data_IF_319745154765
#
_entry.id   IF_319745154765
#
_cell.length_a   1.000
_cell.length_b   1.000
_cell.length_c   1.000
_cell.angle_alpha   90.00
_cell.angle_beta   90.00
_cell.angle_gamma   90.00
#
_symmetry.space_group_name_H-M   'P 1'
#
loop_
_entity.id
_entity.type
_entity.pdbx_description
1 polymer ?
#
# COMPACT_ATOMS: atom_id res chain seq x y z
N UNK A 1 14.54 -18.43 -4.24
CA UNK A 1 13.12 -18.51 -4.66
C UNK A 1 12.49 -17.94 -5.96
N UNK A 2 12.32 -18.12 -7.23
CA UNK A 2 11.50 -17.02 -7.82
C UNK A 2 10.70 -16.48 -7.52
N UNK A 3 10.55 -15.34 -7.70
CA UNK A 3 9.50 -14.59 -7.28
C UNK A 3 8.44 -14.54 -8.73
N UNK A 4 6.93 -14.09 -8.27
CA UNK A 4 5.74 -14.87 -9.30
C UNK A 4 5.35 -13.47 -10.05
N UNK A 5 6.08 -12.65 -10.37
CA UNK A 5 5.69 -11.35 -10.83
C UNK A 5 4.89 -11.54 -12.70
N UNK A 6 5.49 -12.69 -13.12
CA UNK A 6 4.51 -13.02 -14.73
C UNK A 6 3.41 -13.51 -14.25
N UNK A 7 3.01 -13.99 -12.97
CA UNK A 7 1.38 -14.14 -12.43
C UNK A 7 0.78 -13.70 -11.83
N UNK A 8 1.30 -12.38 -11.94
CA UNK A 8 0.63 -10.92 -11.03
C UNK A 8 -0.35 -10.52 -12.97
N UNK A 9 -1.32 -9.39 -11.88
CA UNK A 9 -2.35 -8.53 -12.92
C UNK A 9 -2.16 -7.42 -11.88
N UNK A 10 -2.29 -6.24 -12.75
CA UNK A 10 -2.75 -4.98 -12.40
C UNK A 10 -3.90 -4.69 -12.62
N UNK A 11 -5.12 -4.77 -12.09
CA UNK A 11 -6.58 -4.21 -12.58
C UNK A 11 -7.71 -3.61 -11.23
N UNK A 12 -8.44 -3.35 -11.82
CA UNK A 12 -9.39 -2.36 -10.56
C UNK A 12 -9.49 -3.22 -9.46
N UNK A 13 -9.47 -2.47 -8.19
CA UNK A 13 -9.56 -3.34 -7.12
C UNK A 13 -10.58 -3.66 -6.59
N UNK A 14 -11.60 -4.84 -5.85
CA UNK A 14 -12.66 -5.06 -5.54
C UNK A 14 -12.90 -3.97 -3.90
N UNK A 15 -11.58 -3.26 -3.67
CA UNK A 15 -12.46 -2.34 -2.32
C UNK A 15 -12.35 -1.24 -3.30
N UNK A 16 -13.63 -0.89 -2.81
CA UNK A 16 -14.36 0.58 -3.22
C UNK A 16 -13.32 1.73 -3.00
N UNK A 17 -13.44 2.81 -3.98
CA UNK A 17 -12.51 3.80 -3.68
C UNK A 17 -10.64 3.33 -3.46
N UNK A 18 -10.36 2.40 -3.87
CA UNK A 18 -8.79 2.10 -3.52
C UNK A 18 -8.21 2.35 -5.05
N UNK A 19 -8.89 2.10 -5.88
CA UNK A 19 -8.09 2.35 -7.31
C UNK A 19 -7.80 0.95 -8.00
N UNK A 20 -6.49 0.65 -8.46
CA UNK A 20 -5.85 -0.65 -8.79
C UNK A 20 -5.62 -1.14 -8.02
N UNK A 21 -5.71 -2.33 -7.92
CA UNK A 21 -5.13 -3.71 -7.32
C UNK A 21 -4.36 -4.72 -7.65
N UNK A 22 -3.42 -5.85 -6.84
CA UNK A 22 -2.76 -6.55 -7.65
C UNK A 22 -3.57 -8.18 -7.43
N UNK A 23 -3.62 -8.68 -8.16
CA UNK A 23 -4.21 -10.17 -8.77
C UNK A 23 -3.30 -11.12 -8.75
N UNK A 24 -3.83 -12.37 -8.48
CA UNK A 24 -2.85 -13.23 -9.16
C UNK A 24 -3.66 -14.56 -10.25
N UNK A 25 -2.86 -14.73 -10.90
CA UNK A 25 -3.49 -15.65 -11.88
C UNK A 25 -3.53 -16.86 -11.68
N UNK A 26 -2.91 -17.79 -10.45
CA UNK A 26 -2.84 -18.48 -10.00
C UNK A 26 -2.99 -18.69 -8.70
N UNK A 27 -3.21 -20.07 -8.52
CA UNK A 27 -3.37 -20.45 -6.62
C UNK A 27 -1.78 -19.87 -6.00
N UNK A 28 -2.13 -19.47 -5.28
CA UNK A 28 -0.54 -19.08 -4.69
C UNK A 28 -0.56 -19.77 -2.52
N UNK A 29 0.22 -20.99 -2.53
CA UNK A 29 0.18 -21.23 -1.04
C UNK A 29 0.49 -20.35 -0.18
N UNK A 30 0.32 -20.22 1.01
CA UNK A 30 0.64 -19.74 1.96
C UNK A 30 2.69 -19.29 2.55
N UNK A 31 2.46 -18.76 2.52
CA UNK A 31 4.64 -18.52 3.06
C UNK A 31 5.03 -18.63 1.78
N UNK A 32 4.55 -18.43 0.67
CA UNK A 32 5.05 -17.92 -0.88
C UNK A 32 5.50 -16.43 -0.92
N UNK A 33 6.71 -16.51 -1.32
CA UNK A 33 7.37 -15.00 -1.36
C UNK A 33 7.05 -14.70 -2.54
N UNK A 34 5.81 -13.56 -2.81
CA UNK A 34 5.09 -13.39 -3.89
C UNK A 34 5.70 -11.82 -4.87
N UNK A 35 6.25 -11.21 -4.39
CA UNK A 35 6.73 -10.03 -5.65
C UNK A 35 7.47 -9.16 -4.15
N UNK A 36 8.76 -8.26 -5.05
CA UNK A 36 9.55 -7.32 -4.15
C UNK A 36 9.08 -6.32 -4.42
N UNK A 37 9.40 -5.76 -3.36
CA UNK A 37 8.84 -3.99 -3.41
C UNK A 37 10.33 -3.02 -4.03
N UNK A 38 10.00 -2.86 -4.92
CA UNK A 38 11.14 -2.36 -5.82
C UNK A 38 10.81 -0.71 -5.82
N UNK A 39 11.50 0.24 -5.60
CA UNK A 39 11.68 1.78 -5.88
C UNK A 39 13.01 2.65 -6.15
N UNK A 40 12.93 3.35 -6.10
CA UNK A 40 14.37 4.50 -5.57
C UNK A 40 14.62 4.46 -4.50
N UNK A 41 15.85 4.20 -3.94
CA UNK A 41 16.00 4.39 -2.14
C UNK A 41 16.59 5.74 -2.04
N UNK A 42 15.66 6.13 -1.29
CA UNK A 42 15.79 7.39 -0.41
C UNK A 42 15.64 8.01 1.08
N UNK A 43 16.01 8.47 1.79
CA UNK A 43 15.79 8.90 3.15
C UNK A 43 14.44 9.23 3.22
N UNK A 44 14.21 9.59 4.79
CA UNK A 44 13.44 9.81 5.32
C UNK A 44 13.07 11.46 4.83
N UNK A 45 14.08 12.53 5.25
CA UNK A 45 14.57 13.52 4.24
C UNK A 45 13.89 13.94 3.86
N UNK A 46 14.44 13.09 2.58
CA UNK A 46 13.92 12.92 1.54
C UNK A 46 12.16 13.38 1.20
N UNK A 47 11.54 11.80 1.59
CA UNK A 47 10.10 11.72 2.10
C UNK A 47 9.31 12.77 2.23
N UNK A 48 9.73 13.66 3.57
CA UNK A 48 9.36 14.80 4.36
C UNK A 48 9.18 15.77 3.14
N UNK A 49 10.21 16.04 2.23
CA UNK A 49 10.18 17.03 0.82
C UNK A 49 9.05 16.86 -0.10
N UNK A 50 8.59 15.49 -0.25
CA UNK A 50 7.33 14.65 -1.55
C UNK A 50 6.25 15.47 -1.35
N UNK A 51 5.42 15.22 -2.02
CA UNK A 51 3.85 16.07 -2.68
C UNK A 51 2.83 14.86 -1.60
N UNK A 52 2.30 15.00 -0.60
CA UNK A 52 2.06 14.02 0.17
C UNK A 52 0.76 13.30 -0.48
N UNK A 53 0.24 13.12 -2.06
CA UNK A 53 -0.55 11.99 -2.50
C UNK A 53 1.02 11.18 -2.89
N UNK A 54 2.22 11.08 -2.94
CA UNK A 54 3.26 10.84 -3.71
C UNK A 54 3.74 9.73 -2.14
N UNK A 55 4.11 10.13 -1.33
CA UNK A 55 4.36 9.97 0.34
C UNK A 55 3.71 8.06 0.38
N UNK A 56 2.58 8.16 0.29
CA UNK A 56 2.03 6.51 -0.08
C UNK A 56 3.13 5.25 -0.75
N UNK A 57 3.57 5.73 -1.87
CA UNK A 57 3.87 4.52 -2.62
C UNK A 57 5.28 4.29 -1.50
N UNK A 58 5.83 5.29 -0.63
CA UNK A 58 7.25 4.88 0.04
C UNK A 58 7.18 3.83 1.52
N UNK A 59 7.97 2.74 1.14
CA UNK A 59 8.33 2.16 2.27
C UNK A 59 9.58 2.29 2.98
N UNK A 60 9.01 2.43 4.38
CA UNK A 60 9.82 2.76 5.43
C UNK A 60 10.47 1.37 5.77
N UNK A 61 12.05 1.58 6.02
CA UNK A 61 12.61 1.09 6.55
C UNK A 61 13.00 1.46 8.00
N UNK A 62 14.18 2.56 7.80
CA UNK A 62 14.52 3.63 8.80
C UNK A 62 14.86 5.12 8.12
N UNK A 63 15.33 6.05 9.17
CA UNK A 63 15.26 6.94 8.75
C UNK A 63 16.28 7.49 7.16
N UNK A 64 17.29 6.81 6.83
CA UNK A 64 18.19 6.59 5.77
C UNK A 64 17.57 5.74 4.90
N UNK A 65 16.71 4.44 5.09
CA UNK A 65 16.13 3.53 4.14
C UNK A 65 15.17 3.72 4.04
N UNK A 66 14.68 3.79 2.88
CA UNK A 66 13.25 4.25 2.44
C UNK A 66 13.15 3.77 1.14
N UNK A 67 12.13 3.01 0.81
CA UNK A 67 11.86 2.80 -0.98
C UNK A 67 10.66 3.74 -1.39
N UNK A 68 10.91 4.70 -2.34
CA UNK A 68 10.11 4.77 -2.89
C UNK A 68 9.43 4.35 -4.21
N UNK A 69 8.08 3.96 -4.42
CA UNK A 69 7.59 3.22 -5.80
C UNK A 69 7.25 4.30 -6.49
N UNK A 70 6.74 5.06 -6.06
CA UNK A 70 6.28 6.59 -7.16
C UNK A 70 6.82 6.08 -8.27
N UNK A 71 5.59 5.80 -9.67
CA UNK A 71 6.02 5.34 -11.14
C UNK A 71 7.28 4.61 -11.02
N UNK A 72 7.76 4.11 -10.48
CA UNK A 72 8.20 2.88 -11.00
C UNK A 72 7.53 1.68 -11.42
N UNK A 73 8.67 1.18 -12.91
CA UNK A 73 8.27 -0.04 -13.55
C UNK A 73 9.06 -1.17 -12.88
N UNK A 74 9.53 -1.03 -12.31
CA UNK A 74 10.33 -2.03 -11.40
C UNK A 74 9.82 -3.33 -10.68
N UNK A 75 8.96 -3.11 -10.58
CA UNK A 75 7.77 -3.94 -10.24
C UNK A 75 6.13 -3.65 -9.79
N UNK A 76 5.61 -4.12 -9.53
CA UNK A 76 3.81 -4.23 -9.09
C UNK A 76 3.47 -4.56 -7.86
N UNK A 77 4.50 -4.07 -6.51
CA UNK A 77 3.88 -4.21 -5.46
C UNK A 77 3.22 -3.61 -4.74
N UNK A 78 3.42 -2.11 -5.38
CA UNK A 78 2.77 -1.35 -4.22
C UNK A 78 1.01 -0.83 -4.78
N UNK A 79 0.77 -1.80 -6.15
CA UNK A 79 -0.47 -1.88 -6.35
C UNK A 79 -1.75 -2.82 -5.16
N UNK A 80 -1.09 -3.51 -4.87
CA UNK A 80 -1.60 -4.44 -3.52
C UNK A 80 -1.74 -3.26 -2.24
N UNK A 81 -3.46 -3.03 -1.88
CA UNK A 81 -4.22 -2.28 -1.29
C UNK A 81 -4.17 -3.12 0.35
N UNK A 82 -4.59 -2.27 1.08
CA UNK A 82 -5.35 -3.32 2.08
C UNK A 82 -6.38 -3.07 2.76
N UNK A 83 -6.86 -4.66 3.05
CA UNK A 83 -8.47 -4.68 3.71
C UNK A 83 -8.98 -4.14 4.67
N UNK A 84 -7.75 -3.78 5.84
CA UNK A 84 -8.24 -3.27 6.88
C UNK A 84 -7.84 -1.84 6.48
N UNK A 85 -8.18 -1.02 5.92
CA UNK A 85 -8.05 0.44 5.55
C UNK A 85 -9.70 1.01 5.57
N UNK A 86 -9.63 2.38 5.26
CA UNK A 86 -10.42 3.13 4.74
C UNK A 86 -11.84 2.39 4.39
N UNK A 87 -11.38 1.88 2.89
CA UNK A 87 -12.28 1.10 1.87
C UNK A 87 -12.59 -0.33 2.78
N UNK A 88 -12.88 -0.65 4.04
CA UNK A 88 -12.90 -1.48 4.54
C UNK A 88 -14.24 -2.29 3.82
N UNK A 89 -14.56 -3.93 3.59
CA UNK A 89 -15.15 -4.14 3.59
C UNK A 89 -15.30 -5.64 4.12
N UNK A 90 -16.98 -5.93 4.72
CA UNK A 90 -17.13 -6.84 5.43
C UNK A 90 -16.73 -8.19 5.16
N UNK A 91 -16.25 -9.29 5.94
CA UNK A 91 -15.87 -10.04 5.11
C UNK A 91 -14.67 -10.61 4.71
N UNK A 92 -13.75 -9.24 4.04
CA UNK A 92 -12.30 -9.26 3.49
C UNK A 92 -11.33 -8.74 4.34
N UNK A 93 -10.83 -10.03 4.42
CA UNK A 93 -9.30 -9.94 4.89
C UNK A 93 -7.72 -9.80 4.33
N UNK A 94 -6.89 -9.33 5.00
CA UNK A 94 -5.59 -9.48 4.57
C UNK A 94 -5.22 -10.68 4.66
N UNK A 95 -4.81 -10.93 3.14
CA UNK A 95 -4.31 -12.70 2.72
C UNK A 95 -2.44 -13.00 2.54
N UNK A 96 -1.62 -11.32 2.81
CA UNK A 96 -0.38 -11.66 2.64
C UNK A 96 0.25 -10.05 3.57
N UNK A 97 1.46 -10.07 3.34
CA UNK A 97 2.01 -9.04 4.73
C UNK A 97 3.26 -9.11 4.09
N UNK A 98 4.06 -8.11 4.79
CA UNK A 98 5.00 -7.43 4.28
C UNK A 98 6.48 -8.16 4.75
N UNK A 99 7.53 -8.20 4.25
CA UNK A 99 8.85 -9.21 4.67
C UNK A 99 9.66 -8.46 4.42
N UNK A 100 10.55 -8.40 5.74
CA UNK A 100 12.09 -7.34 4.88
C UNK A 100 12.78 -8.14 5.31
N UNK A 101 14.13 -8.09 4.29
CA UNK A 101 15.47 -9.32 4.16
C UNK A 101 16.67 -7.99 3.79
N UNK A 102 17.31 -8.28 4.41
CA UNK A 102 18.42 -7.16 3.56
C UNK A 102 18.19 -5.95 3.12
N UNK A 103 17.71 -5.14 3.88
CA UNK A 103 17.00 -3.93 2.99
C UNK A 103 16.14 -4.06 2.17
N UNK A 104 15.80 -5.16 1.32
CA UNK A 104 14.89 -5.16 0.76
C UNK A 104 13.45 -6.01 1.11
N UNK A 105 12.11 -5.57 0.70
CA UNK A 105 10.65 -5.90 1.09
C UNK A 105 10.30 -6.97 0.07
N UNK A 106 9.47 -7.68 0.49
CA UNK A 106 8.23 -8.59 -0.23
C UNK A 106 7.36 -8.46 0.21
N UNK A 107 6.22 -8.94 -0.55
CA UNK A 107 4.96 -9.33 0.18
C UNK A 107 4.81 -10.95 -0.13
N UNK A 108 4.46 -11.41 0.69
CA UNK A 108 4.64 -13.20 1.15
C UNK A 108 3.06 -13.58 1.63
N UNK A 109 2.75 -14.79 1.30
CA UNK A 109 1.60 -15.01 1.28
C UNK A 109 1.14 -15.42 2.74
N UNK A 110 0.13 -14.76 3.60
CA UNK A 110 0.24 -15.34 5.05
C UNK A 110 -1.01 -16.18 5.30
N UNK A 111 -1.59 -16.35 3.98
CA UNK A 111 -2.79 -17.40 3.77
C UNK A 111 -2.54 -18.31 2.34
N UNK A 112 -3.38 -19.29 2.09
CA UNK A 112 -3.44 -19.36 1.10
C UNK A 112 -4.23 -18.84 -0.27
N UNK A 113 -3.43 -18.31 -1.41
CA UNK A 113 -4.32 -17.27 -1.87
C UNK A 113 -5.39 -17.75 -3.46
N UNK A 114 -6.52 -17.80 -3.35
CA UNK A 114 -7.07 -18.32 -5.07
C UNK A 114 -6.57 -18.06 -5.93
N UNK A 115 -6.40 -18.52 -7.31
CA UNK A 115 -6.58 -18.08 -8.64
C UNK A 115 -7.46 -16.67 -8.74
N UNK A 116 -7.37 -15.24 -9.48
CA UNK A 116 -7.62 -14.62 -9.46
C UNK A 116 -8.42 -13.75 -8.24
N UNK A 117 -7.68 -14.10 -7.05
CA UNK A 117 -7.85 -13.19 -6.05
C UNK A 117 -6.86 -12.27 -5.96
N UNK A 118 -7.54 -11.06 -5.43
CA UNK A 118 -6.64 -9.82 -5.02
C UNK A 118 -5.57 -10.37 -4.05
N UNK A 119 -4.71 -9.86 -4.04
CA UNK A 119 -3.31 -9.61 -3.12
C UNK A 119 -3.57 -8.49 -2.32
N UNK A 120 -3.96 -8.71 -0.97
CA UNK A 120 -4.24 -7.77 -0.03
C UNK A 120 -3.42 -7.54 1.38
N UNK A 121 -2.60 -6.85 1.29
CA UNK A 121 -1.24 -6.60 2.43
C UNK A 121 -1.68 -5.59 3.67
N UNK A 122 -1.42 -5.85 4.98
CA UNK A 122 -1.31 -5.06 5.80
C UNK A 122 -0.57 -3.91 5.75
N UNK A 123 -0.65 -2.68 5.80
CA UNK A 123 -0.04 -1.56 5.79
C UNK A 123 0.40 -1.17 7.34
N UNK A 124 -0.28 -1.53 8.49
CA UNK A 124 -0.29 -1.42 10.01
C UNK A 124 -1.46 -0.52 10.61
N UNK A 125 -1.34 -0.61 11.18
CA UNK A 125 -2.29 0.11 12.15
C UNK A 125 -2.23 1.84 12.33
N UNK A 126 -0.85 2.37 12.65
CA UNK A 126 0.20 3.56 12.74
C UNK A 126 -0.49 3.90 11.40
N UNK A 127 0.16 3.41 9.89
CA UNK A 127 -0.55 3.98 8.87
C UNK A 127 -1.42 4.85 8.71
N UNK A 128 -2.96 3.42 8.80
CA UNK A 128 -4.28 4.15 9.16
C UNK A 128 -4.96 5.37 9.97
N UNK A 129 -3.69 5.17 10.87
CA UNK A 129 -4.77 6.04 12.04
C UNK A 129 -3.99 7.38 12.05
N UNK A 130 -2.50 7.65 11.17
CA UNK A 130 -2.38 8.80 10.08
C UNK A 130 -3.22 9.91 9.22
N UNK A 131 -3.85 8.52 8.47
CA UNK A 131 -4.13 8.77 7.44
C UNK A 131 -6.16 9.21 7.70
N UNK A 132 -6.93 9.12 8.91
CA UNK A 132 -7.70 9.17 9.45
C UNK A 132 -7.59 10.65 9.80
N UNK A 133 -6.47 10.85 10.93
CA UNK A 133 -6.37 12.10 11.07
C UNK A 133 -6.18 12.79 10.02
N UNK A 134 -5.42 13.00 9.44
CA UNK A 134 -5.30 13.99 8.36
C UNK A 134 -6.72 13.87 7.03
N UNK A 135 -7.48 13.03 7.06
CA UNK A 135 -8.61 13.76 6.44
C UNK A 135 -9.57 14.46 6.81
N UNK A 136 -9.58 14.03 8.88
CA UNK A 136 -10.63 14.83 9.60
C UNK A 136 -9.81 16.48 9.55
N UNK A 137 -8.51 16.51 9.60
CA UNK A 137 -7.99 17.95 9.47
C UNK A 137 -8.41 18.23 8.07
N UNK A 138 -8.57 18.06 7.42
CA UNK A 138 -8.30 18.32 5.78
C UNK A 138 -9.94 19.12 5.82
N UNK A 139 -10.98 18.25 6.20
CA UNK A 139 -12.15 18.44 6.28
C UNK A 139 -12.61 19.55 7.23
N UNK A 140 -12.14 19.82 8.26
CA UNK A 140 -12.56 20.90 9.10
C UNK A 140 -11.88 22.45 9.04
N UNK A 141 -10.38 21.79 8.30
CA UNK A 141 -9.85 23.24 7.27
C UNK A 141 -11.08 23.84 5.61
N UNK A 142 -11.45 22.01 5.53
CA UNK A 142 -12.79 23.16 4.47
C UNK A 142 -13.42 23.31 4.87
N UNK A 143 -13.88 23.06 6.04
CA UNK A 143 -14.99 24.16 6.92
C UNK A 143 -15.06 25.18 7.02
N UNK A 144 -14.15 25.65 7.83
CA UNK A 144 -13.72 27.04 8.15
C UNK A 144 -13.33 27.98 6.89
N UNK A 145 -13.05 27.28 5.78
CA UNK A 145 -13.11 28.09 4.97
C UNK A 145 -13.95 28.32 3.54
N UNK A 146 -15.03 27.42 4.10
CA UNK A 146 -16.59 27.87 4.00
C UNK A 146 -16.57 27.17 1.98
N UNK A 147 -15.99 26.33 1.97
CA UNK A 147 -16.18 25.35 1.16
C UNK A 147 -16.68 23.83 1.16
N UNK A 148 -18.05 23.81 0.35
CA UNK A 148 -18.49 22.52 0.38
C UNK A 148 -17.69 21.40 0.03
N UNK A 149 -17.75 20.11 0.57
CA UNK A 149 -16.86 19.13 0.23
C UNK A 149 -17.65 18.65 -0.96
N UNK A 150 -16.85 18.60 -2.18
CA UNK A 150 -17.27 18.36 -3.51
C UNK A 150 -16.33 16.98 -2.97
N UNK A 151 -17.28 16.04 -3.81
CA UNK A 151 -16.95 13.93 -3.36
C UNK A 151 -15.69 13.98 -3.97
N UNK A 152 -14.35 14.80 -3.95
CA UNK A 152 -13.14 13.99 -4.28
C UNK A 152 -12.58 12.95 -3.51
N UNK A 153 -12.03 11.81 -4.33
CA UNK A 153 -11.69 10.40 -3.63
C UNK A 153 -10.66 10.73 -3.00
N UNK A 154 -10.97 10.31 -1.78
CA UNK A 154 -9.75 10.17 -0.69
C UNK A 154 -8.80 10.97 -0.64
N UNK A 155 -8.02 11.38 -0.46
CA UNK A 155 -6.62 11.76 -0.34
C UNK A 155 -5.08 10.52 -0.14
N UNK A 156 -5.23 9.81 -1.44
CA UNK A 156 -4.14 8.99 -0.94
C UNK A 156 -2.68 8.96 -0.48
N UNK A 157 -2.48 8.60 0.66
CA UNK A 157 -1.58 8.46 0.93
C UNK A 157 -0.15 9.77 1.99
N UNK A 158 -0.53 10.42 2.71
CA UNK A 158 -0.03 11.43 3.25
C UNK A 158 1.12 10.66 4.65
N UNK A 159 1.69 9.13 4.06
CA UNK A 159 2.75 8.69 5.31
C UNK A 159 3.08 7.43 4.12
N UNK A 160 4.15 7.46 4.50
CA UNK A 160 4.82 5.85 3.82
C UNK A 160 4.14 5.08 4.77
N UNK A 161 4.29 3.56 4.59
CA UNK A 161 4.48 2.46 4.84
C UNK A 161 5.17 1.88 5.54
N UNK A 162 4.89 1.53 6.74
CA UNK A 162 5.85 1.57 7.57
C UNK A 162 6.27 -0.09 8.47
N UNK A 163 7.26 -0.73 8.68
CA UNK A 163 7.38 -2.15 8.73
C UNK A 163 7.00 -1.78 10.59
N UNK A 164 5.94 -3.34 10.34
CA UNK A 164 5.41 -3.62 11.85
C UNK A 164 7.01 -4.06 12.23
N UNK A 165 7.15 -3.84 13.79
CA UNK A 165 8.02 -4.14 14.48
C UNK A 165 7.56 -5.46 15.46
#
# INVERSE_FOLDING_TARGET
>A
MALLEKSLIVKKSTLAGAGRGLFTKIAIAKGTRIVEYKGKKVTWKEVEKMADDRNGYVFYFNSKNCIDAWQTKKSVAHFANDAMGIARVEGVRNNSEYVTEKKRCYIEASKDIPAGAEILVGYGAEYWQVIRYNIRLEQKNREKEGKKATGKELPHHSVAKRKKK
#
